data_IF_073056909941
#
_entry.id   IF_073056909941
#
_cell.length_a   1.000
_cell.length_b   1.000
_cell.length_c   1.000
_cell.angle_alpha   90.00
_cell.angle_beta   90.00
_cell.angle_gamma   90.00
#
_symmetry.space_group_name_H-M   'P 1'
#
loop_
_entity.id
_entity.type
_entity.pdbx_description
1 polymer ?
#
# COMPACT_ATOMS: atom_id res chain seq x y z
N UNK A 1 -12.10 0.57 -13.73
CA UNK A 1 -11.92 -0.76 -13.51
C UNK A 1 -13.50 -0.37 -12.15
N UNK A 2 -14.19 -1.25 -11.79
CA UNK A 2 -15.04 -1.33 -10.71
C UNK A 2 -14.56 -2.33 -9.81
N UNK A 3 -13.87 -2.19 -8.96
CA UNK A 3 -13.78 -3.09 -7.93
C UNK A 3 -15.14 -2.69 -6.83
N UNK A 4 -16.03 -3.95 -6.62
CA UNK A 4 -17.14 -4.00 -5.64
C UNK A 4 -16.78 -3.93 -4.36
N UNK A 5 -15.40 -3.88 -3.86
CA UNK A 5 -14.92 -4.18 -2.49
C UNK A 5 -13.34 -3.73 -2.41
N UNK A 6 -13.07 -3.46 -1.12
CA UNK A 6 -11.52 -3.11 -1.24
C UNK A 6 -10.83 -4.40 -1.46
N UNK A 7 -11.16 -5.43 -1.20
CA UNK A 7 -10.22 -6.78 -1.04
C UNK A 7 -10.38 -7.13 -2.52
N UNK A 8 -11.13 -6.82 -3.45
CA UNK A 8 -10.98 -6.94 -4.92
C UNK A 8 -9.90 -5.85 -5.43
N UNK A 9 -10.20 -4.55 -5.20
CA UNK A 9 -9.34 -3.42 -5.23
C UNK A 9 -7.79 -4.08 -4.68
N UNK A 10 -7.71 -4.35 -3.85
CA UNK A 10 -6.65 -4.85 -3.46
C UNK A 10 -5.84 -5.77 -4.15
N UNK A 11 -6.50 -7.08 -4.21
CA UNK A 11 -6.56 -7.84 -5.42
C UNK A 11 -5.84 -7.39 -6.92
N UNK A 12 -6.65 -6.59 -7.15
CA UNK A 12 -6.23 -5.90 -8.97
C UNK A 12 -4.66 -5.49 -8.48
N UNK A 13 -4.86 -4.36 -7.19
CA UNK A 13 -3.57 -3.71 -7.63
C UNK A 13 -1.97 -4.74 -7.56
N UNK A 14 -1.81 -6.21 -6.43
CA UNK A 14 -1.36 -6.81 -6.72
C UNK A 14 -0.71 -7.55 -7.85
N UNK A 15 -1.96 -8.07 -8.33
CA UNK A 15 -1.74 -8.27 -9.57
C UNK A 15 -1.16 -7.49 -11.18
N UNK A 16 -1.32 -6.19 -10.68
CA UNK A 16 -0.42 -5.29 -11.69
C UNK A 16 0.83 -4.57 -11.12
N UNK A 17 1.32 -5.20 -9.81
CA UNK A 17 2.26 -5.11 -9.38
C UNK A 17 2.43 -3.59 -8.97
N UNK A 18 0.97 -3.27 -8.28
CA UNK A 18 1.12 -1.59 -8.20
C UNK A 18 0.88 -1.74 -6.28
N UNK A 19 0.99 -2.85 -5.58
CA UNK A 19 1.30 -3.52 -4.31
C UNK A 19 2.14 -3.45 -3.81
N UNK A 20 2.84 -2.97 -2.50
CA UNK A 20 3.80 -3.76 -2.13
C UNK A 20 3.25 -4.10 -0.33
N UNK A 21 3.50 -5.22 -0.30
CA UNK A 21 3.34 -5.68 1.61
C UNK A 21 4.59 -5.85 2.41
N UNK A 22 3.97 -4.96 3.09
CA UNK A 22 5.42 -4.88 4.47
C UNK A 22 4.24 -5.41 5.79
N UNK A 23 5.55 -7.07 5.77
CA UNK A 23 5.11 -7.83 6.50
C UNK A 23 6.07 -7.42 8.15
N UNK A 24 6.91 -7.03 7.84
CA UNK A 24 7.64 -6.77 8.95
C UNK A 24 6.75 -5.44 10.24
N UNK A 25 6.87 -5.74 11.46
CA UNK A 25 6.06 -4.99 12.48
C UNK A 25 6.49 -3.20 11.80
N UNK A 26 5.57 -2.84 12.19
CA UNK A 26 5.60 -1.41 12.19
C UNK A 26 5.13 -0.73 13.21
N UNK A 27 5.60 0.71 14.05
CA UNK A 27 4.85 1.89 14.50
C UNK A 27 3.75 2.08 14.27
N UNK A 28 2.34 2.31 14.41
CA UNK A 28 1.19 2.66 14.18
C UNK A 28 1.55 5.04 14.39
N UNK A 29 2.17 4.85 15.61
CA UNK A 29 2.33 6.13 15.84
C UNK A 29 3.82 7.07 15.05
N UNK A 30 3.25 7.69 13.88
CA UNK A 30 4.20 8.32 12.95
C UNK A 30 5.01 7.47 11.82
N UNK A 31 5.32 6.38 12.63
CA UNK A 31 6.29 5.23 11.66
C UNK A 31 5.55 5.01 9.67
N UNK A 32 4.32 4.80 10.13
CA UNK A 32 3.37 4.51 8.91
C UNK A 32 3.38 5.69 7.77
N UNK A 33 3.42 6.87 8.47
CA UNK A 33 2.88 7.99 8.00
C UNK A 33 4.07 8.14 7.20
N UNK A 34 4.98 8.46 7.50
CA UNK A 34 6.69 8.57 7.47
C UNK A 34 6.95 7.59 6.07
N UNK A 35 6.57 6.19 6.32
CA UNK A 35 6.78 5.57 5.10
C UNK A 35 5.84 5.61 3.62
N UNK A 36 4.55 6.12 4.06
CA UNK A 36 3.59 6.42 3.22
C UNK A 36 4.09 7.34 2.37
N UNK A 37 4.60 8.97 3.26
CA UNK A 37 4.86 10.34 2.67
C UNK A 37 6.08 9.65 1.53
N UNK A 38 7.31 9.10 2.14
CA UNK A 38 7.73 8.60 1.15
C UNK A 38 7.91 8.47 0.03
N UNK A 39 7.43 7.35 0.10
CA UNK A 39 6.69 5.93 -0.77
C UNK A 39 5.91 7.32 -2.33
N UNK A 40 4.79 7.87 -1.48
CA UNK A 40 4.13 8.44 -2.02
C UNK A 40 4.76 9.81 -3.02
N UNK A 41 5.97 10.56 -2.23
CA UNK A 41 6.73 11.11 -3.08
C UNK A 41 7.50 10.96 -4.52
N UNK A 42 7.70 9.58 -3.79
CA UNK A 42 8.76 9.03 -4.77
C UNK A 42 8.03 8.56 -6.29
N UNK A 43 6.92 8.38 -6.19
CA UNK A 43 6.07 7.91 -7.30
C UNK A 43 5.28 6.16 -7.15
N UNK A 44 5.61 5.84 -5.67
CA UNK A 44 5.99 4.42 -5.45
C UNK A 44 4.57 4.02 -5.68
N UNK A 45 4.78 2.41 -4.89
CA UNK A 45 3.40 1.25 -5.31
C UNK A 45 2.71 1.48 -3.94
N UNK A 46 1.27 1.33 -3.81
CA UNK A 46 0.24 1.32 -2.67
C UNK A 46 1.21 0.52 -1.50
N UNK A 47 0.90 0.89 -0.09
CA UNK A 47 1.50 -0.10 0.93
C UNK A 47 -0.07 -0.58 1.17
N UNK A 48 0.44 -1.78 1.98
CA UNK A 48 -0.28 -2.62 2.82
C UNK A 48 0.70 -3.35 3.87
N UNK A 49 0.54 -2.54 5.05
CA UNK A 49 0.65 -3.37 6.41
C UNK A 49 0.63 -3.86 7.06
#
# INVERSE_FOLDING_TARGET
MTAPDLQTFVGELEQRGWLHRVRVEVDPVLEISEITDRVTKAGGPALLF
#
